data_IF_232265974186
#
_entry.id   IF_232265974186
#
_cell.length_a   1.000
_cell.length_b   1.000
_cell.length_c   1.000
_cell.angle_alpha   90.00
_cell.angle_beta   90.00
_cell.angle_gamma   90.00
#
_symmetry.space_group_name_H-M   'P 1'
#
loop_
_entity.id
_entity.type
_entity.pdbx_description
1 polymer ?
#
# COMPACT_ATOMS: atom_id res chain seq x y z
N UNK A 1 -27.34 -11.54 -39.48
CA UNK A 1 -26.49 -12.65 -37.90
C UNK A 1 -25.55 -11.90 -37.65
N UNK A 2 -24.64 -11.90 -38.07
CA UNK A 2 -23.26 -11.55 -37.53
C UNK A 2 -23.29 -10.16 -36.67
N UNK A 3 -23.98 -8.85 -36.96
CA UNK A 3 -24.43 -7.83 -36.10
C UNK A 3 -24.22 -7.95 -34.59
N UNK A 4 -24.95 -9.46 -34.29
CA UNK A 4 -25.49 -9.58 -32.49
C UNK A 4 -23.83 -10.24 -31.99
N UNK A 5 -22.93 -10.47 -32.69
CA UNK A 5 -21.88 -11.52 -32.53
C UNK A 5 -21.12 -10.47 -32.15
N UNK A 6 -20.61 -9.29 -33.31
CA UNK A 6 -19.69 -8.63 -33.10
C UNK A 6 -20.16 -7.06 -31.66
N UNK A 7 -21.48 -7.06 -31.00
CA UNK A 7 -21.84 -6.43 -30.48
C UNK A 7 -21.95 -7.28 -29.10
N UNK A 8 -22.41 -8.43 -28.77
CA UNK A 8 -21.39 -9.31 -27.81
C UNK A 8 -19.99 -9.29 -27.50
N UNK A 9 -19.14 -8.81 -28.01
CA UNK A 9 -17.97 -8.86 -28.65
C UNK A 9 -17.40 -7.83 -27.64
N UNK A 10 -17.81 -6.35 -27.77
CA UNK A 10 -17.97 -5.30 -27.53
C UNK A 10 -17.95 -5.14 -26.19
N UNK A 11 -19.09 -5.73 -25.95
CA UNK A 11 -19.71 -5.19 -24.57
C UNK A 11 -18.61 -6.06 -23.26
N UNK A 12 -18.98 -7.05 -23.59
CA UNK A 12 -17.47 -7.99 -23.03
C UNK A 12 -16.33 -7.06 -22.98
N UNK A 13 -15.32 -6.78 -24.23
CA UNK A 13 -14.19 -5.87 -24.03
C UNK A 13 -14.67 -4.86 -23.11
N UNK A 14 -15.95 -4.17 -23.32
CA UNK A 14 -16.06 -3.09 -22.16
C UNK A 14 -16.04 -3.26 -20.66
N UNK A 15 -16.42 -4.21 -20.57
CA UNK A 15 -16.55 -4.69 -18.90
C UNK A 15 -14.92 -5.49 -18.61
N UNK A 16 -14.07 -5.80 -19.83
CA UNK A 16 -12.82 -6.50 -19.20
C UNK A 16 -11.92 -4.99 -18.93
N UNK A 17 -12.15 -4.06 -19.90
CA UNK A 17 -11.13 -2.73 -19.49
C UNK A 17 -11.89 -1.69 -18.30
N UNK A 18 -12.57 -2.30 -17.37
CA UNK A 18 -12.82 -1.54 -16.30
C UNK A 18 -12.52 -2.71 -14.83
N UNK A 19 -11.86 -3.34 -15.17
CA UNK A 19 -11.92 -4.53 -14.05
C UNK A 19 -10.44 -4.41 -12.97
N UNK A 20 -10.30 -3.11 -13.42
CA UNK A 20 -8.62 -3.25 -12.05
C UNK A 20 -8.25 -2.02 -11.38
N UNK A 21 -9.96 -1.28 -11.06
CA UNK A 21 -9.86 -0.16 -10.30
C UNK A 21 -9.73 -0.87 -8.82
N UNK A 22 -8.35 -1.07 -8.33
CA UNK A 22 -8.55 -1.80 -6.91
C UNK A 22 -8.71 -0.47 -5.95
N UNK A 23 -9.91 -0.79 -5.26
CA UNK A 23 -10.38 0.33 -4.39
C UNK A 23 -9.11 0.58 -2.86
N UNK A 24 -8.96 2.31 -2.27
CA UNK A 24 -7.75 1.90 -2.05
C UNK A 24 -8.15 1.93 -0.76
N UNK A 25 -9.00 1.67 -0.03
CA UNK A 25 -9.28 0.41 0.98
C UNK A 25 -8.75 -1.11 1.57
N UNK A 26 -8.67 -1.62 0.05
CA UNK A 26 -8.57 -2.80 -0.91
C UNK A 26 -6.82 -2.80 -0.54
N UNK A 27 -6.10 -1.92 -1.13
CA UNK A 27 -4.85 -1.77 -0.89
C UNK A 27 -4.72 -1.81 0.70
N UNK A 28 -5.17 -1.04 1.21
CA UNK A 28 -4.63 -0.57 3.08
C UNK A 28 -5.33 -2.24 3.60
N UNK A 29 -6.00 -2.28 3.25
CA UNK A 29 -6.46 -3.58 3.74
C UNK A 29 -5.49 -5.12 3.82
N UNK A 30 -4.76 -4.71 2.61
CA UNK A 30 -3.49 -6.12 1.77
C UNK A 30 -2.36 -5.19 2.63
N UNK A 31 -2.18 -4.38 2.36
CA UNK A 31 -0.84 -4.05 3.36
C UNK A 31 -0.67 -4.08 4.42
N UNK A 32 -1.95 -3.95 5.61
CA UNK A 32 -2.15 -4.36 6.80
C UNK A 32 -2.19 -5.51 7.13
N UNK A 33 -2.26 -6.38 6.13
CA UNK A 33 -2.85 -7.92 6.04
C UNK A 33 -1.23 -8.69 6.62
N UNK A 34 -0.09 -7.77 6.09
CA UNK A 34 1.47 -7.94 6.13
C UNK A 34 1.61 -8.59 7.57
N UNK A 35 1.31 -7.00 8.26
CA UNK A 35 1.67 -7.14 9.75
C UNK A 35 0.92 -8.97 10.55
N UNK A 36 -0.31 -9.07 10.09
CA UNK A 36 -0.94 -9.74 10.89
C UNK A 36 -0.55 -11.72 10.34
N UNK A 37 0.24 -11.66 8.86
CA UNK A 37 0.49 -13.18 8.39
C UNK A 37 1.36 -13.65 9.64
N UNK A 38 0.60 -14.69 10.05
CA UNK A 38 1.67 -15.94 10.72
C UNK A 38 2.81 -16.45 10.01
N UNK A 39 2.29 -16.26 8.69
CA UNK A 39 3.38 -16.62 7.69
C UNK A 39 4.79 -15.72 7.49
N UNK A 40 4.71 -14.56 7.76
CA UNK A 40 6.01 -13.91 7.81
C UNK A 40 6.77 -14.12 8.87
N UNK A 41 6.17 -13.76 10.08
CA UNK A 41 7.14 -13.67 11.64
C UNK A 41 6.29 -14.76 11.95
N UNK A 42 7.64 -15.82 11.78
CA UNK A 42 8.06 -17.85 12.37
C UNK A 42 8.52 -17.19 13.87
N UNK A 43 9.36 -17.05 13.63
CA UNK A 43 10.97 -16.97 14.25
C UNK A 43 11.06 -15.99 15.29
N UNK A 44 10.84 -14.71 14.88
CA UNK A 44 10.52 -13.52 15.55
C UNK A 44 10.14 -13.17 17.13
N UNK A 45 10.70 -12.70 17.56
CA UNK A 45 10.23 -12.41 19.53
C UNK A 45 8.91 -11.68 19.20
N UNK A 46 7.69 -11.91 19.33
CA UNK A 46 6.43 -10.86 19.22
C UNK A 46 7.26 -8.85 19.68
N UNK A 47 7.76 -8.97 20.76
CA UNK A 47 7.60 -7.57 21.32
C UNK A 47 8.67 -6.96 20.38
N UNK A 48 9.77 -7.74 19.49
CA UNK A 48 10.41 -7.40 19.08
C UNK A 48 10.13 -6.86 17.80
N UNK A 49 8.52 -7.13 16.96
CA UNK A 49 8.68 -7.41 15.36
C UNK A 49 7.80 -5.72 15.07
N UNK A 50 8.18 -5.08 14.27
CA UNK A 50 7.69 -3.95 13.77
C UNK A 50 6.68 -4.21 13.68
N UNK A 51 5.47 -3.13 14.59
CA UNK A 51 4.05 -3.01 14.16
C UNK A 51 3.55 -2.18 13.54
N UNK A 52 2.15 -2.24 13.77
CA UNK A 52 1.67 -1.05 12.45
C UNK A 52 1.49 0.38 12.74
N UNK A 53 1.44 0.55 13.99
CA UNK A 53 2.08 1.74 15.16
C UNK A 53 3.36 2.34 14.11
N UNK A 54 3.83 1.38 13.85
CA UNK A 54 5.24 2.12 12.87
C UNK A 54 6.56 1.81 13.95
N UNK A 55 6.41 0.97 15.44
CA UNK A 55 7.73 1.30 16.11
C UNK A 55 8.41 0.05 16.10
N UNK A 56 10.02 -0.14 16.54
CA UNK A 56 10.75 -1.41 16.87
C UNK A 56 10.94 -1.07 18.17
N UNK A 57 10.82 -2.20 19.38
CA UNK A 57 10.57 -2.03 20.14
C UNK A 57 11.96 -2.96 20.80
N UNK A 58 12.85 -2.87 20.22
CA UNK A 58 14.22 -3.86 20.42
C UNK A 58 15.04 -3.25 21.92
N UNK A 59 15.09 -3.96 23.03
CA UNK A 59 15.94 -3.00 24.24
C UNK A 59 17.68 -3.31 23.45
N UNK A 60 18.40 -2.47 23.94
CA UNK A 60 19.55 -2.62 23.66
C UNK A 60 20.72 -3.97 23.60
N UNK A 61 20.54 -4.48 24.84
CA UNK A 61 20.77 -6.14 25.30
C UNK A 61 20.32 -6.83 24.31
N UNK A 62 19.28 -7.02 23.57
CA UNK A 62 19.11 -7.68 22.63
C UNK A 62 19.34 -7.02 21.28
N UNK A 63 19.64 -6.39 20.82
CA UNK A 63 20.19 -5.93 19.65
C UNK A 63 21.02 -6.44 19.21
N UNK A 64 21.87 -7.60 19.74
CA UNK A 64 22.70 -8.62 18.82
C UNK A 64 21.65 -9.82 17.95
N UNK A 65 21.00 -9.89 19.05
CA UNK A 65 20.02 -11.28 19.54
C UNK A 65 19.11 -10.30 17.68
N UNK A 66 18.48 -9.61 17.98
CA UNK A 66 17.73 -9.04 16.76
C UNK A 66 18.17 -8.85 14.96
N UNK A 67 19.64 -7.96 15.17
CA UNK A 67 20.39 -7.98 13.71
C UNK A 67 20.79 -9.12 13.33
N UNK A 68 20.99 -10.08 14.29
CA UNK A 68 21.66 -11.51 13.73
C UNK A 68 20.73 -12.68 13.38
N UNK A 69 19.50 -12.15 13.87
CA UNK A 69 18.46 -13.74 14.26
C UNK A 69 17.40 -13.17 13.22
N UNK A 70 16.62 -13.61 13.39
CA UNK A 70 15.11 -14.02 12.44
C UNK A 70 14.30 -12.77 11.94
N UNK A 71 14.69 -11.93 13.16
CA UNK A 71 13.96 -10.31 13.33
C UNK A 71 14.06 -9.75 12.23
N UNK A 72 15.34 -9.69 12.14
CA UNK A 72 16.20 -8.57 10.97
C UNK A 72 15.16 -8.95 9.65
N UNK A 73 15.28 -10.12 9.15
CA UNK A 73 15.15 -10.97 8.31
C UNK A 73 13.50 -11.12 7.73
N UNK A 74 12.62 -11.50 9.04
CA UNK A 74 11.77 -11.03 9.02
C UNK A 74 10.57 -9.73 9.08
N UNK A 75 11.05 -8.63 9.67
CA UNK A 75 11.19 -7.46 9.35
C UNK A 75 11.26 -6.95 8.08
N UNK A 76 12.51 -7.10 7.25
CA UNK A 76 12.39 -7.15 5.86
C UNK A 76 11.60 -7.48 4.88
N UNK A 77 10.80 -8.79 5.23
CA UNK A 77 9.90 -9.32 4.60
C UNK A 77 8.94 -9.09 4.76
N UNK A 78 8.44 -8.44 5.66
CA UNK A 78 7.00 -7.31 6.20
C UNK A 78 7.14 -6.15 5.35
N UNK A 79 8.11 -5.06 5.21
CA UNK A 79 8.59 -4.32 4.24
C UNK A 79 8.49 -4.10 3.35
N UNK A 80 9.25 -5.02 2.62
CA UNK A 80 8.58 -5.92 0.94
C UNK A 80 7.06 -6.34 0.99
N UNK A 81 6.73 -6.75 1.91
CA UNK A 81 4.97 -7.47 1.33
C UNK A 81 4.28 -6.00 1.39
N UNK A 82 4.32 -5.29 2.31
CA UNK A 82 3.94 -3.43 2.53
C UNK A 82 4.21 -2.98 1.15
N UNK A 83 5.64 -2.77 0.82
CA UNK A 83 5.70 -2.15 -0.28
C UNK A 83 4.99 -2.58 -1.55
N UNK A 84 4.53 -3.61 -1.72
CA UNK A 84 4.42 -4.64 -3.39
C UNK A 84 2.86 -4.43 -3.11
N UNK A 85 2.16 -3.91 -1.88
CA UNK A 85 1.15 -3.99 -1.62
C UNK A 85 0.22 -2.51 -1.40
N UNK A 86 1.37 -1.48 -1.30
CA UNK A 86 1.11 -0.11 -1.52
C UNK A 86 2.27 0.67 -0.75
N UNK A 87 3.12 1.15 -1.87
CA UNK A 87 4.65 1.24 -1.87
C UNK A 87 4.93 2.89 -0.85
N UNK A 88 3.42 3.39 -0.99
CA UNK A 88 3.23 4.83 -0.28
C UNK A 88 2.39 4.83 0.80
N UNK A 89 2.52 3.40 1.60
CA UNK A 89 2.33 3.41 3.24
C UNK A 89 3.09 4.17 3.95
N UNK A 90 1.93 5.03 4.92
CA UNK A 90 2.55 5.67 6.11
C UNK A 90 2.05 4.71 7.19
N UNK A 91 3.15 4.69 7.79
CA UNK A 91 2.47 3.75 9.56
C UNK A 91 1.99 5.01 10.45
N UNK A 92 1.20 4.99 11.28
CA UNK A 92 0.60 5.70 12.61
C UNK A 92 1.45 6.66 13.13
N UNK A 93 2.47 6.61 13.61
CA UNK A 93 3.81 7.53 13.86
C UNK A 93 4.51 8.32 12.49
N UNK A 94 3.25 8.21 11.09
CA UNK A 94 4.17 9.21 10.47
C UNK A 94 5.53 8.69 9.43
N UNK A 95 5.86 7.63 9.79
CA UNK A 95 6.76 6.88 9.40
C UNK A 95 6.83 6.44 7.80
N UNK A 96 7.91 6.70 7.26
CA UNK A 96 7.75 6.06 5.51
C UNK A 96 8.22 4.38 5.62
N UNK A 97 8.43 3.61 4.69
CA UNK A 97 8.98 2.33 4.68
C UNK A 97 10.45 2.77 4.46
N UNK A 98 11.31 3.77 4.02
CA UNK A 98 12.34 4.40 4.01
C UNK A 98 12.77 4.64 5.50
N UNK A 99 11.87 5.21 5.80
CA UNK A 99 12.35 5.71 7.19
C UNK A 99 12.84 4.45 8.26
N UNK A 100 12.07 3.37 8.34
CA UNK A 100 12.26 2.10 8.95
C UNK A 100 13.47 1.42 8.57
N UNK A 101 13.55 0.98 6.91
CA UNK A 101 14.32 0.84 6.43
C UNK A 101 15.83 1.30 6.90
N UNK A 102 16.27 2.75 7.14
CA UNK A 102 17.43 3.49 7.42
C UNK A 102 17.84 3.42 8.78
N UNK A 103 16.18 3.15 9.84
CA UNK A 103 16.60 3.02 11.10
C UNK A 103 17.00 1.93 11.17
N UNK A 104 16.35 0.23 10.95
CA UNK A 104 16.93 -0.93 11.02
C UNK A 104 18.63 -0.81 10.37
N UNK A 105 18.86 -0.22 9.00
CA UNK A 105 20.36 -0.26 8.77
C UNK A 105 21.23 0.40 9.74
N UNK A 106 20.69 1.45 10.08
CA UNK A 106 21.92 2.31 11.74
C UNK A 106 21.83 1.31 12.71
N UNK A 107 20.68 1.24 13.13
CA UNK A 107 20.38 -0.13 14.60
C UNK A 107 21.12 -1.61 14.32
N UNK A 108 21.51 -1.57 13.33
CA UNK A 108 22.09 -3.26 13.11
C UNK A 108 23.18 -2.94 12.07
N UNK A 109 24.09 -1.85 12.39
CA UNK A 109 25.19 -1.28 11.40
C UNK A 109 26.62 -1.18 12.43
N UNK A 110 27.61 -0.55 11.95
CA UNK A 110 28.72 -0.76 13.00
C UNK A 110 29.03 0.93 13.21
N UNK A 111 27.52 1.58 13.33
CA UNK A 111 28.05 3.09 13.63
C UNK A 111 27.77 3.19 15.34
N UNK A 112 27.80 4.58 15.76
CA UNK A 112 27.10 4.28 16.92
C UNK A 112 26.00 4.72 17.43
N UNK A 113 25.05 4.76 16.29
CA UNK A 113 23.66 4.46 16.82
C UNK A 113 23.50 3.13 16.74
N UNK A 114 24.29 1.93 16.89
CA UNK A 114 24.54 0.70 16.82
C UNK A 114 23.05 0.58 18.10
N UNK A 115 22.25 -0.31 17.94
CA UNK A 115 21.07 -0.24 19.19
C UNK A 115 19.81 0.47 19.58
N UNK A 116 19.94 1.68 18.49
CA UNK A 116 19.33 2.91 18.40
C UNK A 116 18.20 2.06 17.15
N UNK A 117 17.08 2.04 17.50
CA UNK A 117 15.67 1.10 17.34
C UNK A 117 14.78 2.58 17.29
N UNK A 118 15.02 3.78 17.66
CA UNK A 118 13.98 5.18 17.57
C UNK A 118 13.83 5.93 16.34
N UNK A 119 12.51 5.27 15.92
CA UNK A 119 11.86 5.77 14.71
C UNK A 119 12.02 7.00 14.49
N UNK A 120 11.82 7.68 15.09
CA UNK A 120 11.26 8.98 15.21
C UNK A 120 12.68 10.11 14.85
N UNK A 121 13.68 9.56 15.31
CA UNK A 121 14.95 10.21 15.13
C UNK A 121 15.38 9.92 13.30
N UNK A 122 14.68 9.21 12.98
CA UNK A 122 14.99 8.96 11.18
C UNK A 122 14.08 9.83 10.41
N UNK A 123 13.10 10.13 10.87
CA UNK A 123 11.80 10.43 9.92
C UNK A 123 12.41 12.50 9.84
N UNK A 124 13.29 12.00 8.99
CA UNK A 124 13.93 13.74 8.53
C UNK A 124 13.23 14.25 7.47
N UNK A 125 12.74 15.55 7.98
CA UNK A 125 11.87 16.36 7.25
C UNK A 125 10.93 15.76 6.49
N UNK A 126 9.92 15.59 7.21
CA UNK A 126 8.09 15.33 7.25
C UNK A 126 7.42 16.20 7.57
N UNK A 127 8.50 17.57 7.89
CA UNK A 127 7.80 19.43 8.25
C UNK A 127 7.80 20.06 7.50
N UNK A 128 8.36 19.32 5.69
CA UNK A 128 8.40 20.59 4.42
C UNK A 128 7.39 19.87 3.67
N UNK A 129 6.02 19.73 3.78
CA UNK A 129 5.03 19.61 3.03
C UNK A 129 3.32 19.85 3.11
N UNK A 130 3.60 20.20 4.37
CA UNK A 130 2.02 20.57 4.88
C UNK A 130 1.39 22.18 4.38
N UNK A 131 1.40 21.90 2.65
CA UNK A 131 0.53 23.29 2.10
C UNK A 131 0.83 22.40 0.69
N UNK A 132 -0.39 21.62 0.54
CA UNK A 132 -0.58 21.59 -0.85
C UNK A 132 -1.51 20.57 -1.43
N UNK A 133 -2.69 19.39 -1.25
CA UNK A 133 -3.30 18.71 -2.11
C UNK A 133 -5.03 18.90 -1.89
N UNK A 134 -5.29 20.19 -1.96
CA UNK A 134 -6.69 20.78 -2.52
C UNK A 134 -6.36 20.27 -4.12
N UNK A 135 -6.26 18.95 -4.87
CA UNK A 135 -5.78 18.70 -6.56
C UNK A 135 -6.51 17.44 -6.57
N UNK A 136 -7.32 16.88 -5.60
CA UNK A 136 -7.89 15.38 -6.25
C UNK A 136 -8.31 16.40 -7.83
N UNK A 137 -8.19 15.41 -8.74
CA UNK A 137 -8.60 15.57 -10.06
C UNK A 137 -10.31 15.17 -9.82
N UNK A 138 -10.99 15.64 -10.09
CA UNK A 138 -12.21 15.34 -9.70
C UNK A 138 -12.69 14.47 -11.24
N UNK A 139 -12.71 13.00 -10.94
CA UNK A 139 -12.92 12.02 -11.58
C UNK A 139 -14.33 12.66 -11.94
N UNK A 140 -13.99 12.31 -13.89
CA UNK A 140 -15.62 12.73 -14.74
C UNK A 140 -16.09 12.05 -14.09
N UNK A 141 -17.38 13.08 -13.35
CA UNK A 141 -18.65 12.29 -12.92
C UNK A 141 -19.27 11.45 -13.81
N UNK A 142 -19.20 10.27 -13.36
CA UNK A 142 -19.63 9.25 -14.06
C UNK A 142 -21.57 9.35 -14.79
N UNK A 143 -22.09 10.79 -14.18
CA UNK A 143 -23.10 11.12 -15.12
C UNK A 143 -23.12 11.35 -16.84
N UNK A 144 -22.18 11.73 -16.60
CA UNK A 144 -21.61 11.81 -18.59
C UNK A 144 -21.70 10.69 -18.82
N UNK A 145 -21.14 9.60 -18.49
CA UNK A 145 -20.74 8.31 -18.94
C UNK A 145 -22.30 7.66 -19.02
N UNK A 146 -23.35 7.79 -18.21
CA UNK A 146 -24.85 7.17 -18.00
C UNK A 146 -25.11 7.93 -19.34
N UNK A 147 -25.24 9.25 -18.73
CA UNK A 147 -26.25 9.95 -20.09
C UNK A 147 -25.91 9.81 -21.53
N UNK A 148 -24.52 9.78 -21.88
CA UNK A 148 -24.02 9.12 -23.37
C UNK A 148 -24.26 7.83 -23.84
N UNK A 149 -24.27 6.82 -22.50
CA UNK A 149 -24.58 5.45 -22.39
C UNK A 149 -26.41 5.58 -22.66
N UNK A 150 -27.13 6.30 -22.13
CA UNK A 150 -28.74 6.38 -22.25
C UNK A 150 -29.24 6.80 -23.64
N UNK A 151 -28.06 8.02 -23.54
CA UNK A 151 -28.73 8.72 -25.03
C UNK A 151 -28.36 7.61 -26.22
N UNK A 152 -27.50 7.56 -26.12
CA UNK A 152 -26.95 6.26 -27.40
C UNK A 152 -27.88 5.34 -27.64
N UNK A 153 -28.30 4.21 -26.35
CA UNK A 153 -29.48 3.18 -26.15
C UNK A 153 -30.92 4.08 -26.48
N UNK A 154 -30.76 5.35 -26.44
CA UNK A 154 -32.54 5.66 -26.72
C UNK A 154 -32.68 6.02 -28.46
N UNK A 155 -31.38 6.87 -28.42
CA UNK A 155 -31.15 7.00 -30.09
C UNK A 155 -31.30 5.34 -31.07
N UNK A 156 -30.78 4.51 -30.22
CA UNK A 156 -31.17 2.64 -30.96
C UNK A 156 -32.33 2.75 -31.14
N UNK A 157 -33.07 2.57 -30.36
CA UNK A 157 -33.98 2.00 -29.67
C UNK A 157 -35.43 2.65 -30.68
N UNK A 158 -34.93 4.16 -31.11
CA UNK A 158 -35.84 5.05 -32.31
C UNK A 158 -35.53 4.55 -33.53
N UNK A 159 -34.59 3.76 -33.83
CA UNK A 159 -34.37 3.54 -35.12
C UNK A 159 -34.70 1.92 -35.41
N UNK A 160 -35.51 1.36 -34.22
CA UNK A 160 -36.43 0.03 -34.64
C UNK A 160 -37.69 0.11 -34.70
N UNK A 161 -38.43 0.73 -33.96
CA UNK A 161 -39.60 1.37 -33.85
C UNK A 161 -40.15 2.42 -35.43
#
# INVERSE_FOLDING_TARGET
MAKHGILRLVVFAIFCYSGFAQNPGQLIAKALSCFNANNIYKRCNEPYRLTQSGYINVPFTATNQFCYGPCLSETHLVLDCVDHSLSTFVFYNKATLNTIRSTLQSACGHSHDRGNFNVEEYMQDYYEDEYSSANLPLAPSNLFTFVLATAVFLLTARAVF
#
